data_IF_803406770340
#
_entry.id   IF_803406770340
#
_cell.length_a   1.000
_cell.length_b   1.000
_cell.length_c   1.000
_cell.angle_alpha   90.00
_cell.angle_beta   90.00
_cell.angle_gamma   90.00
#
_symmetry.space_group_name_H-M   'P 1'
#
loop_
_entity.id
_entity.type
_entity.pdbx_description
1 polymer ?
#
# COMPACT_ATOMS: atom_id res chain seq x y z
N UNK A 1 -4.25 16.54 -3.93
CA UNK A 1 -4.93 15.22 -4.13
C UNK A 1 -3.61 14.21 -4.53
N UNK A 2 -3.01 13.65 -3.58
CA UNK A 2 -2.01 12.30 -4.36
C UNK A 2 -1.95 11.77 -4.51
N UNK A 3 -1.88 11.24 -5.99
CA UNK A 3 -2.59 9.64 -6.66
C UNK A 3 -0.87 8.95 -7.07
N UNK A 4 -1.18 7.51 -6.26
CA UNK A 4 0.15 6.74 -6.20
C UNK A 4 -0.14 5.72 -7.19
N UNK A 5 0.90 5.44 -8.38
CA UNK A 5 0.34 4.02 -9.41
C UNK A 5 0.83 3.13 -8.51
N UNK A 6 -0.13 2.29 -8.85
CA UNK A 6 0.13 0.90 -7.91
C UNK A 6 -0.40 -0.53 -9.09
N UNK A 7 0.51 -1.33 -9.22
CA UNK A 7 0.74 -2.65 -10.15
C UNK A 7 -0.85 -3.44 -10.10
N UNK A 8 -1.52 -3.45 -8.84
CA UNK A 8 -2.58 -4.08 -8.41
C UNK A 8 -4.04 -3.34 -8.90
N UNK A 9 -4.05 -1.81 -8.62
CA UNK A 9 -5.18 -1.14 -8.30
C UNK A 9 -5.10 0.09 -9.51
N UNK A 10 -3.91 0.08 -9.86
CA UNK A 10 -3.73 1.33 -11.31
C UNK A 10 -3.32 2.88 -10.40
N UNK A 11 -4.77 3.28 -9.97
CA UNK A 11 -4.42 4.45 -9.35
C UNK A 11 -4.95 4.45 -7.86
N UNK A 12 -4.30 4.57 -6.71
CA UNK A 12 -4.59 4.88 -5.45
C UNK A 12 -4.62 6.25 -5.21
N UNK A 13 -6.03 6.90 -4.49
CA UNK A 13 -6.12 9.02 -4.59
C UNK A 13 -5.78 8.41 -2.73
N UNK A 14 -5.14 9.23 -2.48
CA UNK A 14 -4.94 9.85 -0.66
C UNK A 14 -5.54 10.89 -0.49
N UNK A 15 -6.43 10.62 0.69
CA UNK A 15 -6.98 11.74 1.40
C UNK A 15 -5.45 12.47 2.05
N UNK A 16 -5.33 13.79 3.14
CA UNK A 16 -4.35 14.72 3.37
C UNK A 16 -4.33 13.61 4.85
N UNK A 17 -4.84 13.00 5.36
CA UNK A 17 -4.55 12.08 6.60
C UNK A 17 -3.66 10.83 6.13
N UNK A 18 -3.98 10.47 4.91
CA UNK A 18 -3.56 9.25 4.67
C UNK A 18 -1.77 9.35 4.06
N UNK A 19 -2.38 10.48 3.10
CA UNK A 19 -0.83 11.62 2.80
C UNK A 19 0.05 12.25 3.88
N UNK A 20 -0.32 12.15 4.70
CA UNK A 20 -0.05 12.61 6.15
C UNK A 20 1.28 11.42 6.56
N UNK A 21 0.05 10.72 6.98
CA UNK A 21 0.47 9.24 7.16
C UNK A 21 1.22 8.42 6.80
N UNK A 22 1.55 8.43 5.31
CA UNK A 22 2.65 7.63 4.58
C UNK A 22 3.92 8.39 4.39
N UNK A 23 4.40 9.78 5.08
CA UNK A 23 5.36 10.73 5.06
C UNK A 23 5.95 10.20 5.93
N UNK A 24 5.47 9.60 7.73
CA UNK A 24 6.16 8.89 8.83
C UNK A 24 7.57 7.85 8.70
N UNK A 25 8.14 7.85 9.79
CA UNK A 25 9.04 7.41 9.52
C UNK A 25 8.93 5.91 9.35
N UNK A 26 7.84 5.85 10.49
CA UNK A 26 7.03 4.26 10.28
C UNK A 26 6.65 3.38 9.71
N UNK A 27 5.57 4.57 8.35
CA UNK A 27 5.43 4.04 7.24
C UNK A 27 6.29 4.14 6.61
N UNK A 28 7.60 4.60 6.40
CA UNK A 28 8.52 4.67 4.95
C UNK A 28 9.39 3.20 5.96
N UNK A 29 9.67 2.91 6.86
CA UNK A 29 10.11 1.70 7.30
C UNK A 29 9.75 0.59 6.78
N UNK A 30 8.48 0.04 6.30
CA UNK A 30 7.65 -0.57 5.54
C UNK A 30 8.38 -1.14 4.07
N UNK A 31 9.18 0.11 3.77
CA UNK A 31 9.43 -0.42 2.50
C UNK A 31 10.74 -1.13 3.08
N UNK A 32 11.17 -1.05 3.74
CA UNK A 32 12.33 -2.48 3.73
C UNK A 32 12.02 -3.80 4.50
N UNK A 33 10.97 -3.89 5.07
CA UNK A 33 10.21 -5.05 5.25
C UNK A 33 9.36 -6.06 3.98
N UNK A 34 9.78 -6.62 3.58
CA UNK A 34 9.37 -7.92 2.47
C UNK A 34 8.13 -8.60 3.20
N UNK A 35 7.09 -8.40 1.60
CA UNK A 35 5.75 -9.33 2.35
C UNK A 35 6.16 -10.56 2.21
N UNK A 36 6.98 -11.02 2.02
CA UNK A 36 6.65 -12.46 1.71
C UNK A 36 8.74 -13.18 2.29
N UNK A 37 9.23 -11.96 2.60
CA UNK A 37 10.91 -12.66 3.52
C UNK A 37 11.43 -13.61 2.41
N UNK A 38 12.17 -14.96 2.95
CA UNK A 38 12.85 -15.23 1.85
C UNK A 38 12.18 -16.11 0.89
N UNK A 39 10.88 -15.69 0.90
CA UNK A 39 10.05 -16.06 -0.32
C UNK A 39 11.15 -15.61 -1.88
N UNK A 40 11.29 -14.44 -1.66
CA UNK A 40 12.28 -13.65 -2.73
C UNK A 40 13.73 -14.89 -3.20
N UNK A 41 13.88 -15.79 -2.64
CA UNK A 41 15.41 -16.87 -2.52
C UNK A 41 14.84 -18.10 -4.09
N UNK A 42 13.55 -18.30 -3.99
CA UNK A 42 13.15 -19.34 -4.64
C UNK A 42 12.36 -18.27 -5.97
N UNK A 43 11.42 -17.31 -5.54
CA UNK A 43 10.38 -16.77 -6.42
C UNK A 43 11.43 -15.23 -6.69
N UNK A 44 12.51 -14.96 -7.46
CA UNK A 44 13.04 -13.80 -7.78
C UNK A 44 12.01 -12.49 -8.01
N UNK A 45 10.60 -12.72 -8.42
CA UNK A 45 9.80 -11.52 -8.85
C UNK A 45 9.06 -10.76 -7.41
N UNK A 46 9.07 -11.61 -6.08
CA UNK A 46 8.50 -11.40 -4.99
C UNK A 46 9.15 -10.45 -4.19
N UNK A 47 9.69 -9.64 -4.83
CA UNK A 47 10.17 -8.34 -4.46
C UNK A 47 9.65 -7.36 -3.47
N UNK A 48 8.13 -7.30 -3.79
CA UNK A 48 7.06 -6.79 -3.02
C UNK A 48 7.14 -6.42 -1.78
N UNK A 49 7.33 -5.30 -1.01
CA UNK A 49 6.95 -4.57 0.77
C UNK A 49 5.78 -5.00 0.97
N UNK A 50 6.12 -4.71 2.65
CA UNK A 50 4.90 -4.00 3.11
C UNK A 50 4.53 -2.74 3.24
N UNK A 51 4.88 -2.11 2.48
CA UNK A 51 4.36 -0.71 1.95
C UNK A 51 3.52 -0.55 1.34
N UNK A 52 3.92 -1.17 -0.45
CA UNK A 52 2.86 -1.08 -1.18
C UNK A 52 1.27 -1.79 -1.08
N UNK A 53 1.75 -2.91 -0.16
CA UNK A 53 0.64 -3.76 0.45
C UNK A 53 -0.47 -2.87 1.10
N UNK A 54 0.29 -2.56 2.04
CA UNK A 54 -0.60 -1.76 3.06
C UNK A 54 -1.52 -0.29 2.59
N UNK A 55 -0.68 0.18 1.38
CA UNK A 55 -1.59 1.22 0.37
C UNK A 55 -2.56 0.83 -0.12
N UNK A 56 -2.67 -0.57 -1.20
CA UNK A 56 -3.31 -2.12 -1.68
C UNK A 56 -4.54 -2.00 -0.43
N UNK A 57 -4.46 -2.03 0.93
CA UNK A 57 -5.24 -2.18 2.20
C UNK A 57 -6.34 -1.61 2.56
N UNK A 58 -5.46 0.28 2.53
CA UNK A 58 -6.12 1.55 2.46
C UNK A 58 -7.71 1.39 1.07
N UNK A 59 -7.00 1.35 0.23
CA UNK A 59 -7.38 1.27 -0.68
C UNK A 59 -8.72 1.02 -0.66
N UNK A 60 -8.72 -0.53 -0.49
CA UNK A 60 -9.69 -1.41 -0.57
C UNK A 60 -10.99 -1.46 0.54
N UNK A 61 -10.31 -0.84 1.54
CA UNK A 61 -11.29 -0.45 3.04
C UNK A 61 -12.00 0.70 2.56
N UNK A 62 -11.35 1.66 1.57
CA UNK A 62 -12.50 3.32 1.38
C UNK A 62 -13.46 2.32 0.11
N UNK A 63 -12.94 1.50 -0.69
CA UNK A 63 -13.97 1.20 -1.36
C UNK A 63 -15.27 0.47 -0.56
N UNK A 64 -14.59 -0.53 0.24
CA UNK A 64 -16.09 -1.37 1.01
C UNK A 64 -16.61 -0.53 2.17
N UNK A 65 -16.16 0.32 2.20
CA UNK A 65 -16.83 1.96 3.32
C UNK A 65 -17.80 2.71 2.42
N UNK A 66 -17.32 2.72 1.14
CA UNK A 66 -18.30 3.70 0.48
C UNK A 66 -19.14 2.88 -0.03
N UNK A 67 -19.18 1.49 -0.56
CA UNK A 67 -20.15 0.28 -0.94
C UNK A 67 -21.19 0.06 0.34
N UNK A 68 -20.82 0.79 1.93
CA UNK A 68 -21.78 0.20 2.64
C UNK A 68 -22.76 1.44 3.24
N UNK A 69 -22.16 3.04 2.74
CA UNK A 69 -22.89 4.00 3.07
C UNK A 69 -23.44 4.76 2.14
N UNK A 70 -23.79 4.09 0.83
CA UNK A 70 -25.39 3.98 0.15
C UNK A 70 -25.96 2.62 0.35
#
# INVERSE_FOLDING_TARGET
MTTIKDSVHDYIELDPTAEALLDTAEMQRLRAVRQLSTVQLVYPSANHTRFEHSLGVYHLSLIHISERAG
#
